data_IF_872684525088
#
_entry.id   IF_872684525088
#
_cell.length_a   1.000
_cell.length_b   1.000
_cell.length_c   1.000
_cell.angle_alpha   90.00
_cell.angle_beta   90.00
_cell.angle_gamma   90.00
#
_symmetry.space_group_name_H-M   'P 1'
#
loop_
_entity.id
_entity.type
_entity.pdbx_description
1 polymer ?
#
# COMPACT_ATOMS: atom_id res chain seq x y z
N UNK A 1 15.32 -3.41 -2.87
CA UNK A 1 14.81 -2.46 -1.82
C UNK A 1 16.69 -1.43 -1.82
N UNK A 2 16.78 -0.56 -2.39
CA UNK A 2 17.52 0.35 -2.06
C UNK A 2 16.72 1.81 -1.17
N UNK A 3 16.31 1.39 -0.18
CA UNK A 3 14.95 2.04 0.15
C UNK A 3 15.87 3.40 1.20
N UNK A 4 16.46 4.38 1.10
CA UNK A 4 16.36 5.68 1.68
C UNK A 4 15.45 5.71 2.62
N UNK A 5 15.68 5.35 3.85
CA UNK A 5 15.08 5.67 5.01
C UNK A 5 15.35 7.24 5.38
N UNK A 6 16.68 8.01 4.91
CA UNK A 6 16.75 8.89 5.36
C UNK A 6 16.31 10.37 4.73
N UNK A 7 16.27 10.54 3.34
CA UNK A 7 15.37 11.05 2.27
C UNK A 7 14.08 10.98 2.37
N UNK A 8 13.40 9.68 2.31
CA UNK A 8 11.75 8.83 1.58
C UNK A 8 11.02 9.30 3.07
N UNK A 9 10.14 9.84 3.28
CA UNK A 9 8.99 10.03 3.86
C UNK A 9 8.36 8.99 3.96
N UNK A 10 8.06 8.64 2.59
CA UNK A 10 7.29 7.20 2.14
C UNK A 10 7.66 5.88 2.48
N UNK A 11 8.96 5.48 2.46
CA UNK A 11 9.57 4.53 2.82
C UNK A 11 9.63 4.67 4.54
N UNK A 12 10.21 5.32 5.28
CA UNK A 12 9.94 5.34 6.71
C UNK A 12 8.49 5.33 7.34
N UNK A 13 7.80 6.05 6.64
CA UNK A 13 5.94 5.79 6.77
C UNK A 13 5.50 4.02 6.33
N UNK A 14 6.13 3.59 5.78
CA UNK A 14 5.54 1.97 5.09
C UNK A 14 6.45 1.53 6.66
N UNK A 15 7.50 1.67 7.00
CA UNK A 15 8.22 0.96 8.14
C UNK A 15 7.52 1.46 9.30
N UNK A 16 6.80 2.38 9.48
CA UNK A 16 5.92 2.49 10.25
C UNK A 16 4.64 1.90 10.66
N UNK A 17 3.91 1.92 9.67
CA UNK A 17 2.81 1.34 9.83
C UNK A 17 2.52 -0.08 9.10
N UNK A 18 4.16 -1.13 9.41
CA UNK A 18 3.70 -1.88 9.18
C UNK A 18 3.91 -2.61 10.51
N UNK A 19 2.66 -2.80 11.23
CA UNK A 19 2.30 -3.31 12.76
C UNK A 19 3.12 -4.84 13.14
N UNK A 20 3.44 -5.81 12.42
CA UNK A 20 4.43 -6.56 12.32
C UNK A 20 5.66 -6.51 12.60
N UNK A 21 6.13 -5.39 11.21
CA UNK A 21 7.50 -5.26 11.80
C UNK A 21 8.19 -4.35 12.76
N UNK A 22 7.14 -3.72 13.51
CA UNK A 22 6.75 -2.44 14.54
C UNK A 22 7.19 -3.71 15.73
N UNK A 23 6.33 -4.57 15.63
CA UNK A 23 6.47 -5.68 16.92
C UNK A 23 7.98 -6.13 16.89
N UNK A 24 8.58 -6.95 15.67
CA UNK A 24 9.74 -7.36 16.01
C UNK A 24 11.08 -6.66 16.20
N UNK A 25 10.69 -5.65 15.68
CA UNK A 25 11.89 -4.02 16.14
C UNK A 25 11.69 -3.35 17.29
N UNK A 26 10.71 -3.62 17.82
CA UNK A 26 10.31 -3.66 19.61
C UNK A 26 11.00 -4.47 20.39
N UNK A 27 10.59 -5.55 20.12
CA UNK A 27 11.79 -7.09 20.59
C UNK A 27 12.82 -7.09 20.57
N UNK A 28 13.42 -6.61 19.32
CA UNK A 28 14.80 -6.89 19.11
C UNK A 28 15.54 -5.46 19.30
N UNK A 29 15.36 -4.56 19.65
CA UNK A 29 16.33 -3.45 20.28
C UNK A 29 16.18 -3.41 21.58
N UNK A 30 14.75 -3.56 22.23
CA UNK A 30 14.78 -4.57 24.02
C UNK A 30 14.70 -2.82 24.86
N UNK A 31 14.29 -1.91 23.76
CA UNK A 31 14.76 -0.39 24.40
C UNK A 31 13.22 -0.24 25.04
N UNK A 32 13.53 -0.08 26.67
CA UNK A 32 13.01 0.45 27.91
C UNK A 32 12.10 1.49 27.67
N UNK A 33 11.21 1.74 28.35
CA UNK A 33 10.60 3.22 28.40
C UNK A 33 9.60 2.96 29.49
N UNK A 34 8.95 4.12 29.69
CA UNK A 34 7.92 4.75 30.50
C UNK A 34 6.73 4.40 30.28
N UNK A 35 6.07 3.41 30.21
CA UNK A 35 4.71 2.71 30.48
C UNK A 35 3.06 3.72 31.14
N UNK A 36 3.08 4.09 29.90
CA UNK A 36 1.86 5.50 30.06
C UNK A 36 0.36 5.03 29.37
N UNK A 37 -0.30 4.99 29.98
CA UNK A 37 -1.60 4.46 29.50
C UNK A 37 -1.40 3.35 28.28
N UNK A 38 -0.73 2.42 28.71
CA UNK A 38 -0.75 1.18 27.26
C UNK A 38 0.51 1.44 26.87
N UNK A 39 1.26 3.14 26.78
CA UNK A 39 2.28 2.92 25.47
C UNK A 39 3.22 2.97 26.33
N UNK A 40 4.85 2.56 25.62
CA UNK A 40 5.71 3.25 25.79
C UNK A 40 6.12 4.07 25.34
N UNK A 41 6.97 5.14 26.14
CA UNK A 41 7.22 6.60 25.91
C UNK A 41 8.75 6.48 26.09
N UNK A 42 9.99 7.32 25.81
CA UNK A 42 10.99 7.53 25.71
C UNK A 42 10.84 9.44 25.92
N UNK A 43 11.62 9.66 26.90
CA UNK A 43 12.03 11.07 26.77
C UNK A 43 13.00 11.87 25.98
N UNK A 44 13.34 12.80 26.03
CA UNK A 44 14.39 13.61 24.97
C UNK A 44 15.74 12.98 25.65
N UNK A 45 15.78 12.78 26.85
CA UNK A 45 17.08 12.77 27.36
C UNK A 45 17.68 11.15 27.39
N UNK A 46 16.23 10.05 27.25
CA UNK A 46 16.39 8.79 26.85
C UNK A 46 16.88 8.79 25.17
N UNK A 47 15.99 9.46 24.43
CA UNK A 47 16.42 9.67 22.98
C UNK A 47 17.64 10.08 22.65
N UNK A 48 18.25 11.21 23.28
CA UNK A 48 19.99 11.48 22.99
C UNK A 48 20.61 10.56 23.47
N UNK A 49 20.50 9.66 24.34
CA UNK A 49 21.38 8.73 24.98
C UNK A 49 20.99 7.25 24.04
N UNK A 50 20.24 6.97 23.40
CA UNK A 50 19.80 5.56 22.40
C UNK A 50 20.05 6.17 20.94
N UNK A 51 20.28 7.41 20.73
CA UNK A 51 20.62 7.74 19.68
C UNK A 51 22.38 8.37 19.54
N UNK A 52 23.06 8.27 20.22
CA UNK A 52 24.09 9.05 20.49
C UNK A 52 24.39 10.30 19.75
N UNK A 53 23.54 10.90 20.11
CA UNK A 53 23.64 12.64 19.69
C UNK A 53 23.54 13.19 20.88
N UNK A 54 23.79 15.06 20.64
CA UNK A 54 23.62 15.54 21.28
C UNK A 54 21.86 16.12 21.51
N UNK A 55 21.51 16.73 22.75
CA UNK A 55 20.41 17.74 22.62
C UNK A 55 19.88 18.38 21.75
N UNK A 56 21.06 19.38 21.21
CA UNK A 56 20.79 20.24 20.08
C UNK A 56 20.93 19.68 19.03
N UNK A 57 20.89 18.70 18.33
CA UNK A 57 20.78 17.42 17.13
C UNK A 57 19.37 17.55 16.95
N UNK A 58 18.70 16.27 18.28
CA UNK A 58 17.34 16.39 18.31
C UNK A 58 16.54 17.29 18.21
N UNK A 59 16.61 18.60 19.00
CA UNK A 59 15.84 19.90 18.57
C UNK A 59 16.12 20.41 17.40
N UNK A 60 16.51 20.51 16.49
CA UNK A 60 17.06 20.36 15.30
C UNK A 60 16.10 19.69 14.00
N UNK A 61 15.98 18.51 14.67
CA UNK A 61 14.73 17.65 13.69
C UNK A 61 13.88 17.67 14.30
N UNK A 62 13.29 18.20 15.32
CA UNK A 62 12.22 17.84 15.97
C UNK A 62 11.65 19.52 15.10
N UNK A 63 11.98 20.50 15.48
CA UNK A 63 11.88 22.08 14.56
C UNK A 63 12.02 21.35 13.03
N UNK A 64 12.67 21.22 12.17
CA UNK A 64 12.60 20.54 10.58
C UNK A 64 11.62 19.44 10.30
N UNK A 65 11.16 18.98 11.13
CA UNK A 65 10.33 17.75 11.05
C UNK A 65 9.08 17.59 11.89
N UNK A 66 8.83 19.02 12.28
CA UNK A 66 7.75 18.76 13.54
C UNK A 66 6.39 17.90 13.00
N UNK A 67 5.49 18.45 12.32
CA UNK A 67 4.77 17.53 11.27
C UNK A 67 4.35 16.33 11.80
N UNK A 68 5.91 15.59 10.89
CA UNK A 68 5.77 14.13 10.78
C UNK A 68 6.54 13.23 11.99
N UNK A 69 6.79 13.90 12.89
CA UNK A 69 7.00 13.43 14.26
C UNK A 69 5.96 13.44 15.41
N UNK A 70 4.88 14.49 14.92
CA UNK A 70 4.36 14.70 15.53
C UNK A 70 3.12 13.87 15.17
N UNK A 71 2.43 13.60 14.17
CA UNK A 71 1.80 12.54 13.72
C UNK A 71 2.33 10.95 13.99
N UNK A 72 3.77 10.97 13.92
CA UNK A 72 4.52 9.40 14.43
C UNK A 72 4.14 9.56 16.06
N UNK A 73 3.86 10.41 16.63
CA UNK A 73 3.51 10.68 18.03
C UNK A 73 4.71 10.88 18.91
N UNK A 74 5.53 11.67 18.58
CA UNK A 74 6.14 13.19 19.03
C UNK A 74 5.19 14.21 19.72
N UNK A 75 4.93 14.33 20.91
CA UNK A 75 4.26 15.31 21.94
C UNK A 75 4.73 16.36 23.02
N UNK A 76 4.39 17.27 23.33
CA UNK A 76 5.19 18.20 24.28
C UNK A 76 3.57 17.80 25.75
N UNK A 77 4.15 17.49 26.63
CA UNK A 77 3.42 17.21 27.92
C UNK A 77 3.29 18.55 28.89
N UNK A 78 2.23 18.65 29.20
CA UNK A 78 1.87 19.99 30.11
C UNK A 78 1.34 20.12 30.96
N UNK A 79 1.14 20.50 32.38
CA UNK A 79 -0.04 20.71 33.15
C UNK A 79 -0.41 19.50 33.68
N UNK A 80 -1.56 19.52 33.27
CA UNK A 80 -2.14 18.08 33.98
C UNK A 80 -1.98 16.61 33.50
N UNK A 81 -1.67 16.51 31.93
CA UNK A 81 -1.09 15.35 31.88
C UNK A 81 0.06 15.05 31.99
N UNK A 82 1.21 16.12 32.00
CA UNK A 82 2.59 15.74 32.56
C UNK A 82 2.75 15.60 34.53
N UNK A 83 1.64 15.94 35.36
CA UNK A 83 1.35 15.60 36.54
C UNK A 83 1.22 13.72 36.84
N UNK A 84 0.14 13.42 35.47
CA UNK A 84 -0.60 12.28 35.79
C UNK A 84 0.74 11.43 35.28
N UNK A 85 1.52 11.49 34.23
CA UNK A 85 2.87 10.91 33.78
C UNK A 85 3.69 10.98 35.27
N UNK A 86 4.10 12.03 35.83
CA UNK A 86 5.13 11.97 36.54
C UNK A 86 4.58 10.79 38.02
N UNK A 87 3.32 11.23 38.39
CA UNK A 87 2.68 10.38 39.30
C UNK A 87 2.30 8.82 39.08
N UNK A 88 2.29 7.99 37.62
CA UNK A 88 2.61 6.91 37.61
C UNK A 88 3.91 6.39 37.67
N UNK A 89 5.10 7.10 38.22
CA UNK A 89 6.44 6.03 38.11
C UNK A 89 7.55 6.51 38.92
N UNK A 90 6.69 7.82 39.47
CA UNK A 90 7.92 8.28 41.14
C UNK A 90 8.74 9.12 40.87
N UNK A 91 9.74 9.53 41.94
CA UNK A 91 11.11 9.89 41.27
C UNK A 91 12.40 9.13 40.69
N UNK A 92 11.86 7.97 40.09
CA UNK A 92 13.07 6.90 39.63
C UNK A 92 13.12 6.93 38.10
N UNK A 93 12.53 8.39 37.48
CA UNK A 93 12.83 8.52 36.28
C UNK A 93 14.00 9.72 36.23
N UNK A 94 14.50 9.99 35.17
CA UNK A 94 15.47 11.23 34.99
C UNK A 94 14.52 12.28 34.23
N UNK A 95 13.66 12.52 34.88
CA UNK A 95 12.26 13.97 34.80
C UNK A 95 12.38 14.44 35.71
N UNK A 96 13.51 15.81 35.49
CA UNK A 96 13.59 16.92 36.74
C UNK A 96 12.52 17.24 37.46
N UNK A 97 12.70 16.74 38.71
CA UNK A 97 11.10 17.12 38.97
C UNK A 97 10.21 18.64 39.44
N UNK A 98 11.47 19.78 38.90
CA UNK A 98 10.88 21.00 38.94
C UNK A 98 10.61 21.08 36.96
N UNK A 99 10.37 20.16 36.46
CA UNK A 99 10.00 20.36 34.81
C UNK A 99 8.56 20.48 34.74
N UNK A 100 8.57 21.66 34.16
CA UNK A 100 6.62 21.97 33.82
C UNK A 100 6.20 21.57 32.50
N UNK A 101 7.36 21.35 31.54
CA UNK A 101 7.34 20.80 30.14
C UNK A 101 8.35 19.95 29.79
N UNK A 102 7.73 18.79 29.06
CA UNK A 102 8.29 17.20 28.59
C UNK A 102 8.07 16.90 27.29
N UNK A 103 8.99 16.74 26.56
CA UNK A 103 8.86 16.31 25.08
C UNK A 103 8.65 14.97 25.55
N UNK A 104 8.04 14.03 24.95
CA UNK A 104 7.84 12.14 24.84
C UNK A 104 7.77 12.07 23.28
N UNK A 105 7.97 10.86 23.18
CA UNK A 105 8.47 10.46 21.94
C UNK A 105 7.69 8.80 22.00
N UNK A 106 6.24 8.14 21.28
CA UNK A 106 6.21 7.05 21.36
C UNK A 106 7.58 6.21 20.82
N UNK A 107 7.02 4.92 21.08
CA UNK A 107 7.97 3.94 19.99
C UNK A 107 8.39 4.61 18.49
N UNK A 108 7.40 4.46 18.03
CA UNK A 108 7.43 5.08 16.77
C UNK A 108 7.60 6.01 16.24
N UNK A 109 7.56 6.89 17.08
CA UNK A 109 8.25 8.26 16.86
C UNK A 109 9.74 8.39 17.17
N UNK A 110 9.86 7.53 17.81
CA UNK A 110 11.38 7.40 17.88
C UNK A 110 12.13 6.36 16.65
N UNK A 111 11.79 5.63 16.51
CA UNK A 111 12.12 4.75 15.26
C UNK A 111 12.10 6.22 13.86
N UNK A 112 10.77 6.96 13.80
CA UNK A 112 10.97 8.31 12.65
C UNK A 112 12.28 8.25 13.43
N UNK A 113 12.44 9.26 14.26
CA UNK A 113 13.91 9.92 14.66
C UNK A 113 14.84 8.81 14.21
N UNK A 114 15.34 8.07 15.00
CA UNK A 114 16.23 7.22 14.34
C UNK A 114 16.40 7.19 12.61
N UNK A 115 15.47 7.34 11.92
CA UNK A 115 15.62 7.12 10.77
C UNK A 115 15.72 8.35 9.83
N UNK A 116 15.88 9.20 10.51
CA UNK A 116 15.91 10.66 9.78
C UNK A 116 17.46 10.75 10.24
N UNK A 117 17.87 10.66 11.36
CA UNK A 117 19.10 10.91 11.91
C UNK A 117 20.58 10.96 11.27
N UNK A 118 21.23 11.15 10.09
CA UNK A 118 21.83 10.76 9.38
C UNK A 118 23.14 11.04 9.94
N UNK A 119 23.25 11.83 10.82
CA UNK A 119 24.77 12.14 11.44
C UNK A 119 25.47 11.15 12.86
N UNK A 120 24.43 9.93 12.66
CA UNK A 120 24.24 9.31 13.80
C UNK A 120 24.95 7.65 13.94
N UNK A 121 26.01 6.85 14.07
CA UNK A 121 26.25 5.97 13.98
C UNK A 121 24.86 4.73 14.57
N UNK A 122 24.69 5.19 15.97
CA UNK A 122 23.81 4.26 16.91
C UNK A 122 22.35 4.02 15.83
N UNK A 123 22.52 5.59 15.28
CA UNK A 123 21.06 5.76 14.21
C UNK A 123 20.46 4.96 13.17
N UNK A 124 22.28 5.09 12.44
CA UNK A 124 22.52 4.46 11.38
C UNK A 124 22.33 2.49 11.46
N UNK A 125 23.11 2.38 12.72
CA UNK A 125 22.66 0.80 13.08
C UNK A 125 20.96 0.45 13.37
N UNK A 126 20.82 1.26 13.52
CA UNK A 126 19.35 1.04 14.05
C UNK A 126 18.50 1.01 12.77
N UNK A 127 18.88 2.11 11.76
CA UNK A 127 18.22 1.56 10.48
C UNK A 127 18.59 0.78 9.83
N UNK A 128 19.83 0.35 9.81
CA UNK A 128 20.03 -1.37 9.31
C UNK A 128 19.71 -2.34 9.59
N UNK A 129 18.94 -2.11 10.77
CA UNK A 129 17.95 -3.22 11.78
C UNK A 129 16.87 -3.59 10.96
N UNK A 130 16.60 -2.76 11.23
CA UNK A 130 15.23 -2.17 10.62
C UNK A 130 14.55 -2.38 9.31
N UNK A 131 15.37 -2.25 8.43
CA UNK A 131 15.22 -2.60 7.12
C UNK A 131 15.72 -4.22 6.83
N UNK A 132 16.34 -5.02 7.79
CA UNK A 132 16.49 -6.17 7.72
C UNK A 132 15.44 -6.74 8.33
N UNK A 133 14.97 -6.54 9.25
CA UNK A 133 13.92 -6.86 10.18
C UNK A 133 12.24 -6.90 9.12
N UNK A 134 12.09 -5.82 8.33
CA UNK A 134 11.37 -5.55 7.74
C UNK A 134 11.29 -6.52 6.46
N UNK A 135 12.37 -6.84 5.79
CA UNK A 135 12.67 -7.68 4.85
C UNK A 135 12.36 -8.98 4.85
N UNK A 136 12.84 -9.56 6.31
CA UNK A 136 12.39 -10.89 7.40
C UNK A 136 10.85 -10.86 7.58
N UNK A 137 10.27 -9.81 7.80
CA UNK A 137 8.77 -10.05 7.82
C UNK A 137 8.42 -10.74 7.22
N UNK A 138 8.31 -9.40 5.87
CA UNK A 138 7.40 -9.08 4.62
C UNK A 138 7.90 -10.39 4.04
N UNK A 139 8.91 -11.49 3.98
CA UNK A 139 9.42 -12.84 3.45
C UNK A 139 8.72 -14.19 4.45
N UNK A 140 8.77 -13.30 5.61
CA UNK A 140 8.20 -14.69 6.51
C UNK A 140 6.44 -15.04 6.61
N UNK A 141 6.00 -13.50 6.27
CA UNK A 141 3.92 -13.22 6.49
C UNK A 141 3.30 -13.28 4.71
N UNK A 142 4.91 -13.65 4.01
CA UNK A 142 4.40 -13.84 2.68
C UNK A 142 4.19 -15.13 1.82
N UNK A 143 4.80 -16.19 3.26
CA UNK A 143 5.18 -17.15 2.70
C UNK A 143 6.01 -17.61 1.76
N UNK A 144 7.29 -16.41 1.43
CA UNK A 144 8.64 -16.23 0.94
C UNK A 144 8.53 -15.79 -0.67
N UNK A 145 6.71 -15.72 -1.03
CA UNK A 145 6.81 -15.63 -2.06
C UNK A 145 5.67 -14.17 -2.20
N UNK A 146 6.66 -13.11 -2.46
CA UNK A 146 5.41 -11.95 -3.31
C UNK A 146 5.00 -11.37 -4.11
N UNK A 147 4.97 -12.54 -5.19
CA UNK A 147 4.68 -12.14 -6.56
C UNK A 147 2.79 -11.87 -6.80
N UNK A 148 2.52 -12.73 -5.97
CA UNK A 148 0.83 -13.08 -5.79
C UNK A 148 0.48 -12.78 -4.30
N UNK A 149 1.20 -12.23 -3.77
CA UNK A 149 0.15 -11.17 -2.60
C UNK A 149 -0.77 -10.79 -2.02
N UNK A 150 -1.45 -10.31 -3.53
CA UNK A 150 -2.54 -9.43 -4.16
C UNK A 150 -3.68 -11.00 -3.42
N UNK A 151 -3.35 -12.50 -3.53
CA UNK A 151 -4.10 -12.90 -3.37
C UNK A 151 -4.38 -14.18 -2.27
N UNK A 152 -3.71 -12.98 -1.30
CA UNK A 152 -3.68 -13.02 0.11
C UNK A 152 -5.01 -12.05 0.55
N UNK A 153 -5.59 -11.54 -0.20
CA UNK A 153 -6.62 -10.59 0.54
C UNK A 153 -8.21 -10.99 -0.32
N UNK A 154 -9.06 -11.07 1.39
CA UNK A 154 -9.91 -11.87 0.85
C UNK A 154 -11.17 -11.35 -0.35
N UNK A 155 -11.07 -9.72 -0.38
CA UNK A 155 -11.99 -9.74 -1.28
C UNK A 155 -10.92 -9.52 -2.89
N UNK A 156 -10.10 -10.83 -3.01
CA UNK A 156 -9.45 -10.61 -4.67
C UNK A 156 -9.96 -12.34 -5.53
N UNK A 157 -10.87 -13.20 -4.79
CA UNK A 157 -11.44 -14.01 -5.23
C UNK A 157 -12.89 -13.57 -6.02
N UNK A 158 -13.39 -12.62 -5.31
CA UNK A 158 -14.40 -11.85 -5.89
C UNK A 158 -14.34 -11.14 -6.64
N UNK A 159 -13.40 -10.44 -6.73
CA UNK A 159 -13.16 -9.36 -7.67
C UNK A 159 -12.76 -10.37 -9.08
N UNK A 160 -11.72 -11.31 -9.10
CA UNK A 160 -11.27 -12.39 -10.53
C UNK A 160 -12.44 -12.61 -10.85
N UNK A 161 -13.81 -13.00 -9.79
CA UNK A 161 -14.55 -13.61 -10.51
C UNK A 161 -15.14 -12.81 -11.51
N UNK A 162 -15.47 -12.06 -10.73
CA UNK A 162 -16.20 -10.70 -11.53
C UNK A 162 -15.92 -9.77 -12.82
N UNK A 163 -14.37 -9.76 -12.66
CA UNK A 163 -13.56 -9.49 -13.79
C UNK A 163 -13.62 -10.81 -15.00
N UNK A 164 -13.63 -12.43 -14.38
CA UNK A 164 -13.66 -12.77 -15.47
C UNK A 164 -15.14 -12.71 -16.50
N UNK A 165 -16.23 -12.28 -15.70
CA UNK A 165 -17.34 -12.53 -16.12
C UNK A 165 -17.45 -10.85 -17.33
N UNK A 166 -16.96 -10.34 -16.75
CA UNK A 166 -16.78 -8.07 -17.54
C UNK A 166 -15.91 -8.60 -18.58
N UNK A 167 -14.91 -9.51 -18.44
CA UNK A 167 -14.29 -9.78 -19.82
C UNK A 167 -14.51 -10.59 -20.60
N UNK A 168 -15.43 -11.74 -20.18
CA UNK A 168 -16.64 -12.19 -21.42
C UNK A 168 -17.07 -11.15 -22.33
N UNK A 169 -18.09 -10.35 -21.10
CA UNK A 169 -19.15 -9.41 -21.86
C UNK A 169 -18.12 -8.59 -22.99
N UNK A 170 -16.95 -7.59 -22.50
CA UNK A 170 -16.72 -6.73 -23.36
C UNK A 170 -15.90 -7.44 -24.51
N UNK A 171 -15.35 -8.63 -24.55
CA UNK A 171 -14.60 -9.18 -25.38
C UNK A 171 -16.01 -10.05 -26.69
N UNK A 172 -17.24 -10.16 -26.12
CA UNK A 172 -18.66 -10.65 -26.87
C UNK A 172 -19.12 -8.94 -27.38
N UNK A 173 -18.82 -7.83 -26.85
CA UNK A 173 -18.99 -6.71 -27.41
C UNK A 173 -18.12 -5.80 -28.41
N UNK A 174 -16.63 -6.56 -28.43
CA UNK A 174 -15.57 -6.25 -29.27
C UNK A 174 -16.20 -7.08 -30.54
N UNK A 175 -16.68 -8.45 -30.59
CA UNK A 175 -16.99 -9.40 -31.45
C UNK A 175 -18.30 -8.66 -32.20
N UNK A 176 -19.63 -8.45 -31.50
CA UNK A 176 -20.48 -8.22 -32.05
C UNK A 176 -20.63 -6.54 -32.36
N UNK A 177 -19.82 -5.76 -32.35
CA UNK A 177 -20.12 -4.41 -32.24
C UNK A 177 -18.99 -3.47 -32.90
N UNK A 178 -17.75 -4.28 -33.24
CA UNK A 178 -16.52 -3.64 -33.31
C UNK A 178 -16.09 -4.02 -34.91
N UNK A 179 -16.23 -3.62 -35.68
CA UNK A 179 -15.25 -3.90 -37.77
C UNK A 179 -13.75 -3.72 -37.48
N UNK A 180 -13.06 -5.17 -36.68
CA UNK A 180 -11.98 -5.35 -37.05
C UNK A 180 -11.54 -6.74 -37.04
N UNK A 181 -10.51 -7.19 -37.10
CA UNK A 181 -9.96 -9.04 -37.23
C UNK A 181 -9.44 -9.27 -35.56
N UNK A 182 -9.49 -10.14 -35.51
CA UNK A 182 -9.14 -11.01 -34.56
C UNK A 182 -7.99 -10.65 -33.56
N UNK A 183 -7.18 -9.58 -33.93
CA UNK A 183 -6.09 -9.04 -33.26
C UNK A 183 -6.72 -7.45 -32.36
N UNK A 184 -7.47 -7.41 -32.74
CA UNK A 184 -8.79 -6.22 -31.52
C UNK A 184 -8.69 -6.74 -30.08
N UNK A 185 -8.78 -7.94 -29.64
CA UNK A 185 -8.76 -8.54 -28.62
C UNK A 185 -7.54 -7.50 -27.59
N UNK A 186 -6.70 -8.19 -28.38
CA UNK A 186 -4.92 -7.57 -27.42
C UNK A 186 -4.60 -6.14 -27.46
N UNK A 187 -5.43 -5.64 -28.84
CA UNK A 187 -5.36 -4.20 -28.49
C UNK A 187 -6.12 -3.23 -27.60
N UNK A 188 -7.40 -3.83 -27.35
CA UNK A 188 -8.54 -2.93 -27.23
C UNK A 188 -8.42 -3.58 -25.52
N UNK A 189 -7.28 -4.68 -24.94
CA UNK A 189 -7.43 -4.92 -23.87
C UNK A 189 -6.25 -4.36 -23.26
N UNK A 190 -5.27 -3.76 -24.28
CA UNK A 190 -3.75 -2.74 -23.38
C UNK A 190 -4.19 -1.69 -23.35
N UNK A 191 -5.75 -1.09 -24.40
CA UNK A 191 -5.82 0.41 -24.57
C UNK A 191 -6.89 0.47 -22.88
N UNK A 192 -7.28 -0.73 -22.17
CA UNK A 192 -8.31 -0.97 -20.90
C UNK A 192 -6.81 -0.63 -20.13
N UNK A 193 -6.30 -1.26 -20.28
CA UNK A 193 -4.91 -1.13 -19.54
C UNK A 193 -3.73 0.04 -19.25
N UNK A 194 -3.62 0.76 -19.91
CA UNK A 194 -3.43 2.40 -20.59
C UNK A 194 -4.28 3.53 -19.57
N UNK A 195 -5.78 2.99 -20.21
CA UNK A 195 -6.81 3.97 -19.70
C UNK A 195 -6.75 3.81 -17.55
N UNK A 196 -6.94 2.53 -17.46
CA UNK A 196 -6.68 2.73 -15.97
C UNK A 196 -5.57 3.10 -15.26
N UNK A 197 -4.16 2.11 -15.69
CA UNK A 197 -2.84 2.13 -15.10
C UNK A 197 -1.87 3.07 -15.99
N UNK A 198 -1.84 3.37 -17.29
CA UNK A 198 -0.63 3.80 -17.65
C UNK A 198 0.08 3.11 -18.88
N UNK A 199 0.14 2.04 -18.61
CA UNK A 199 1.07 0.52 -18.89
C UNK A 199 -0.09 -0.11 -19.58
N UNK A 200 0.81 -0.85 -20.57
CA UNK A 200 0.18 -2.04 -21.35
C UNK A 200 0.66 -3.20 -20.92
N UNK A 201 -0.19 -4.53 -20.89
CA UNK A 201 0.28 -5.42 -20.57
C UNK A 201 1.63 -6.13 -20.55
N UNK A 202 2.54 -5.05 -21.59
CA UNK A 202 3.96 -6.44 -21.65
C UNK A 202 4.64 -5.64 -20.67
N UNK A 203 4.50 -4.36 -20.66
CA UNK A 203 5.42 -3.70 -19.89
C UNK A 203 4.90 -3.77 -17.82
N UNK A 204 3.49 -4.25 -17.80
CA UNK A 204 3.13 -4.61 -16.39
C UNK A 204 4.05 -6.14 -15.96
N UNK A 205 4.15 -7.04 -17.28
CA UNK A 205 4.74 -8.15 -16.64
C UNK A 205 5.81 -8.11 -16.56
N UNK A 206 6.70 -7.08 -17.30
CA UNK A 206 8.40 -6.87 -16.92
C UNK A 206 8.38 -6.73 -15.66
N UNK A 207 7.76 -5.73 -14.59
CA UNK A 207 7.89 -5.06 -13.83
C UNK A 207 7.59 -6.22 -12.72
N UNK A 208 7.04 -7.02 -13.13
CA UNK A 208 6.36 -7.75 -12.03
C UNK A 208 7.09 -9.43 -12.52
N UNK A 209 7.84 -9.05 -12.83
CA UNK A 209 8.86 -10.54 -14.16
C UNK A 209 7.84 -11.69 -14.17
N UNK A 210 6.95 -11.93 -14.51
CA UNK A 210 5.68 -12.96 -14.57
C UNK A 210 6.33 -13.55 -16.20
N UNK A 211 5.80 -15.29 -15.90
CA UNK A 211 6.10 -15.87 -16.61
C UNK A 211 5.28 -15.79 -18.09
N UNK A 212 5.52 -16.40 -18.90
CA UNK A 212 5.28 -15.78 -20.38
C UNK A 212 3.77 -16.93 -20.61
N UNK A 213 3.35 -18.27 -19.37
CA UNK A 213 2.06 -19.07 -19.32
C UNK A 213 1.44 -17.96 -18.78
N UNK A 214 2.18 -17.04 -17.41
CA UNK A 214 1.02 -16.34 -16.45
C UNK A 214 0.06 -15.53 -16.67
N UNK A 215 -1.10 -15.61 -16.26
CA UNK A 215 -1.74 -14.71 -16.90
C UNK A 215 -1.68 -12.88 -15.32
N UNK A 216 -1.51 -12.02 -16.72
CA UNK A 216 -1.47 -10.72 -15.21
C UNK A 216 -2.02 -10.07 -14.40
N UNK A 217 -3.81 -10.48 -14.71
CA UNK A 217 -4.52 -10.14 -13.89
C UNK A 217 -4.62 -10.72 -12.82
N UNK A 218 -3.77 -12.05 -12.50
CA UNK A 218 -4.01 -12.99 -11.41
C UNK A 218 -3.04 -12.36 -10.60
N UNK A 219 -1.94 -11.48 -11.01
CA UNK A 219 -0.93 -10.18 -9.85
C UNK A 219 -1.54 -9.03 -9.54
N UNK A 220 -3.00 -8.85 -9.99
CA UNK A 220 -3.60 -7.42 -9.86
C UNK A 220 -4.45 -7.20 -8.26
N UNK A 221 -4.45 -6.39 -7.68
CA UNK A 221 -5.03 -6.27 -6.35
C UNK A 221 -6.47 -6.05 -7.25
N UNK A 222 -7.49 -6.39 -6.21
CA UNK A 222 -8.53 -6.27 -5.75
C UNK A 222 -9.30 -5.00 -6.56
N UNK A 223 -9.02 -4.37 -6.23
CA UNK A 223 -9.43 -2.77 -6.21
C UNK A 223 -9.11 -2.70 -7.97
N UNK A 224 -7.82 -3.09 -8.61
CA UNK A 224 -7.26 -2.68 -9.77
C UNK A 224 -8.53 -3.64 -10.85
N UNK A 225 -8.40 -4.78 -10.53
CA UNK A 225 -9.52 -6.12 -11.34
C UNK A 225 -10.73 -5.01 -11.30
N UNK A 226 -11.60 -4.50 -10.21
CA UNK A 226 -12.76 -4.06 -10.03
C UNK A 226 -12.76 -2.87 -11.01
N UNK A 227 -11.95 -1.79 -10.95
CA UNK A 227 -11.57 -0.80 -11.98
C UNK A 227 -12.01 -1.24 -13.37
N UNK A 228 -10.57 -2.37 -13.83
CA UNK A 228 -10.49 -2.57 -15.20
C UNK A 228 -12.25 -3.29 -15.53
N UNK A 229 -12.59 -4.08 -14.79
CA UNK A 229 -13.94 -4.61 -14.58
C UNK A 229 -15.10 -3.69 -15.42
N UNK A 230 -15.32 -2.48 -14.11
CA UNK A 230 -15.91 -1.12 -14.53
C UNK A 230 -16.00 -0.67 -15.84
N UNK A 231 -14.61 -0.63 -16.18
CA UNK A 231 -14.47 0.23 -17.64
C UNK A 231 -14.82 -0.98 -18.76
N UNK A 232 -14.62 -1.95 -18.42
CA UNK A 232 -14.77 -3.19 -19.78
C UNK A 232 -16.51 -2.81 -19.97
N UNK A 233 -16.84 -3.81 -18.84
CA UNK A 233 -18.59 -3.47 -18.96
C UNK A 233 -19.24 -2.07 -19.39
N UNK A 234 -18.31 -0.64 -18.67
CA UNK A 234 -18.93 0.23 -19.74
C UNK A 234 -18.85 0.51 -20.79
N UNK A 235 -17.88 0.10 -21.58
CA UNK A 235 -17.27 -0.07 -22.89
C UNK A 235 -18.14 -0.92 -23.33
N UNK A 236 -18.60 -1.97 -23.03
CA UNK A 236 -19.40 -3.01 -24.23
C UNK A 236 -20.76 -2.19 -23.74
N UNK A 237 -21.17 -2.27 -23.20
CA UNK A 237 -22.72 -0.96 -23.15
C UNK A 237 -22.41 0.09 -24.22
N UNK A 238 -21.56 1.17 -24.06
CA UNK A 238 -21.32 2.14 -24.98
C UNK A 238 -21.26 1.77 -26.37
N UNK A 239 -20.47 0.61 -26.64
CA UNK A 239 -20.01 0.00 -27.93
C UNK A 239 -21.48 -0.32 -28.67
N UNK A 240 -22.34 -0.86 -27.58
CA UNK A 240 -23.56 -1.61 -28.11
C UNK A 240 -24.40 -0.53 -28.61
N UNK A 241 -24.73 0.65 -27.53
CA UNK A 241 -25.56 1.75 -28.02
C UNK A 241 -25.15 2.48 -29.65
N UNK A 242 -24.08 2.86 -29.55
CA UNK A 242 -23.46 3.37 -30.92
C UNK A 242 -23.60 2.62 -32.07
N UNK A 243 -23.58 1.34 -31.89
CA UNK A 243 -24.00 0.68 -32.63
C UNK A 243 -25.10 0.66 -33.38
N UNK A 244 -26.12 0.70 -32.35
CA UNK A 244 -27.35 0.60 -32.83
C UNK A 244 -27.71 1.65 -33.04
N UNK A 245 -26.95 2.98 -32.78
CA UNK A 245 -27.59 4.35 -33.41
C UNK A 245 -26.46 4.35 -34.83
N UNK A 246 -26.10 3.83 -34.98
CA UNK A 246 -25.36 3.68 -36.22
C UNK A 246 -25.63 3.04 -37.29
N UNK A 247 -26.46 1.78 -36.72
CA UNK A 247 -27.02 1.01 -37.62
C UNK A 247 -25.98 -0.43 -38.17
N UNK A 248 -24.90 0.29 -38.35
CA UNK A 248 -23.75 -0.75 -38.39
C UNK A 248 -22.30 -1.10 -37.09
N UNK A 249 -21.33 -1.45 -37.27
CA UNK A 249 -20.59 -1.61 -35.98
C UNK A 249 -19.45 -0.63 -36.27
N UNK A 250 -18.57 -0.46 -35.19
CA UNK A 250 -18.18 0.83 -35.15
C UNK A 250 -16.55 0.24 -35.78
N UNK A 251 -16.32 1.86 -36.47
CA UNK A 251 -14.71 1.59 -36.44
C UNK A 251 -13.96 1.67 -35.47
N UNK A 252 -12.37 0.99 -35.59
CA UNK A 252 -11.45 1.42 -34.32
C UNK A 252 -11.20 2.84 -34.16
N UNK A 253 -11.47 3.81 -35.01
CA UNK A 253 -11.61 5.10 -34.77
C UNK A 253 -12.32 6.12 -33.50
N UNK A 254 -13.54 5.27 -34.00
CA UNK A 254 -14.82 5.66 -33.40
C UNK A 254 -14.57 5.01 -31.97
N UNK A 255 -14.07 3.92 -31.27
CA UNK A 255 -13.99 2.96 -30.17
C UNK A 255 -12.72 3.60 -29.38
N UNK A 256 -11.69 4.10 -30.70
CA UNK A 256 -10.37 4.96 -29.83
C UNK A 256 -11.35 6.37 -29.10
N UNK A 257 -12.51 7.17 -29.66
CA UNK A 257 -13.11 8.54 -29.17
C UNK A 257 -13.95 7.68 -27.72
N UNK A 258 -14.39 6.80 -27.92
CA UNK A 258 -15.35 6.58 -26.52
C UNK A 258 -14.36 6.24 -25.37
N UNK A 259 -13.20 5.27 -25.72
CA UNK A 259 -12.16 5.22 -24.72
C UNK A 259 -11.32 6.51 -24.21
N UNK A 260 -11.31 7.19 -25.35
CA UNK A 260 -10.65 8.73 -24.93
C UNK A 260 -12.05 9.85 -23.84
N UNK A 261 -12.89 9.53 -24.09
CA UNK A 261 -14.00 9.86 -23.36
C UNK A 261 -14.14 9.01 -22.27
N UNK A 262 -14.03 7.78 -22.06
CA UNK A 262 -13.85 6.86 -20.58
C UNK A 262 -12.92 7.77 -19.62
N UNK A 263 -11.60 7.83 -20.37
CA UNK A 263 -10.50 7.94 -19.48
C UNK A 263 -10.46 9.70 -19.35
N UNK A 264 -11.07 10.45 -19.86
CA UNK A 264 -11.57 11.52 -18.96
C UNK A 264 -12.87 12.13 -18.35
N UNK A 265 -13.23 10.86 -17.72
CA UNK A 265 -14.73 10.92 -17.48
C UNK A 265 -14.39 11.18 -16.08
N UNK A 266 -14.83 12.74 -15.49
CA UNK A 266 -15.11 12.88 -13.93
C UNK A 266 -15.65 11.78 -13.02
N UNK A 267 -16.34 10.58 -13.19
CA UNK A 267 -16.84 10.15 -12.50
C UNK A 267 -16.09 8.49 -12.27
N UNK A 268 -15.15 8.53 -12.99
CA UNK A 268 -14.40 7.35 -13.36
C UNK A 268 -13.21 7.69 -12.96
N UNK A 269 -12.93 9.12 -12.59
CA UNK A 269 -11.49 9.31 -12.47
C UNK A 269 -10.98 9.07 -10.42
N UNK A 270 -11.60 8.88 -10.09
CA UNK A 270 -11.55 8.56 -8.48
C UNK A 270 -11.28 7.32 -8.62
N UNK A 271 -11.88 6.16 -9.50
CA UNK A 271 -11.47 4.67 -9.51
C UNK A 271 -10.40 4.42 -10.19
N UNK A 272 -9.99 5.14 -11.01
CA UNK A 272 -8.38 4.63 -11.84
C UNK A 272 -7.52 5.50 -10.72
N UNK A 273 -7.63 6.82 -9.87
CA UNK A 273 -6.76 7.05 -9.45
C UNK A 273 -6.50 6.84 -8.19
N UNK A 274 -7.49 5.56 -7.96
CA UNK A 274 -7.16 4.48 -6.31
C UNK A 274 -6.68 3.37 -6.97
N UNK A 275 -6.85 2.99 -8.42
CA UNK A 275 -6.16 2.18 -8.88
C UNK A 275 -5.19 2.08 -9.17
N UNK A 276 -4.32 3.35 -9.51
CA UNK A 276 -2.95 3.44 -9.60
C UNK A 276 -2.10 3.92 -8.61
N UNK A 277 -2.97 4.31 -7.35
CA UNK A 277 -2.40 4.65 -6.32
C UNK A 277 -2.08 3.06 -5.72
N UNK A 278 -3.08 2.42 -5.64
CA UNK A 278 -2.70 1.02 -4.88
C UNK A 278 -1.75 0.25 -5.50
N UNK A 279 -1.78 -0.06 -7.33
CA UNK A 279 -0.93 -0.88 -7.46
C UNK A 279 0.29 -0.10 -7.34
N UNK A 280 0.64 1.29 -7.46
CA UNK A 280 2.46 1.29 -7.56
C UNK A 280 2.68 1.69 -6.12
N UNK A 281 2.08 2.13 -5.18
CA UNK A 281 2.21 1.82 -3.75
C UNK A 281 2.76 0.62 -3.01
N UNK A 282 1.49 -0.57 -3.68
CA UNK A 282 1.68 -1.53 -3.04
C UNK A 282 2.66 -2.78 -3.86
N UNK A 283 2.85 -2.45 -5.24
CA UNK A 283 3.89 -3.24 -5.65
C UNK A 283 5.65 -3.06 -5.30
N UNK A 284 5.38 -1.36 -4.53
CA UNK A 284 6.54 -0.97 -4.63
C UNK A 284 6.66 -1.79 -3.28
N UNK A 285 5.81 -1.09 -2.24
CA UNK A 285 6.39 -1.66 -0.75
C UNK A 285 6.17 -3.52 -0.49
N UNK A 286 5.60 -3.74 -1.12
CA UNK A 286 5.21 -5.24 -1.06
C UNK A 286 6.32 -6.59 -2.44
N UNK A 287 6.17 -5.93 -3.32
CA UNK A 287 6.84 -6.61 -4.43
C UNK A 287 8.77 -6.10 -4.50
N UNK A 288 8.55 -5.29 -4.23
CA UNK A 288 9.97 -4.33 -4.88
C UNK A 288 10.25 -3.89 -6.19
N UNK A 289 8.52 -3.50 -6.75
CA UNK A 289 8.67 -3.23 -7.92
C UNK A 289 8.17 -1.97 -8.23
N UNK A 290 8.97 -1.43 -8.92
CA UNK A 290 8.54 0.04 -9.19
C UNK A 290 8.02 0.60 -10.43
N UNK A 291 6.76 0.74 -10.61
CA UNK A 291 6.05 1.81 -11.53
C UNK A 291 6.00 2.71 -12.41
N UNK A 292 7.32 2.93 -13.13
CA UNK A 292 8.08 4.39 -13.88
C UNK A 292 6.64 5.28 -14.26
N UNK A 293 5.14 4.95 -14.93
CA UNK A 293 4.59 5.71 -15.11
C UNK A 293 3.95 5.96 -14.15
N UNK A 294 3.49 5.42 -12.62
CA UNK A 294 2.85 5.45 -11.59
C UNK A 294 3.60 6.33 -10.73
N UNK A 295 4.81 6.50 -10.99
CA UNK A 295 5.78 6.97 -10.04
C UNK A 295 4.85 8.28 -9.06
N UNK A 296 4.48 9.08 -9.45
CA UNK A 296 3.57 10.23 -9.20
C UNK A 296 2.04 9.56 -8.09
N UNK A 297 2.03 8.26 -8.36
CA UNK A 297 0.72 7.85 -7.60
C UNK A 297 1.33 6.99 -6.42
N UNK A 298 2.72 7.17 -5.75
CA UNK A 298 3.19 6.48 -4.98
C UNK A 298 2.88 6.94 -3.61
N UNK A 299 1.98 6.28 -2.73
CA UNK A 299 2.14 6.92 -1.70
C UNK A 299 2.34 5.59 0.17
N UNK A 300 2.45 6.11 0.97
CA UNK A 300 2.46 4.92 2.30
C UNK A 300 1.43 4.40 2.12
N UNK A 301 1.70 2.90 2.14
CA UNK A 301 0.92 1.64 2.25
C UNK A 301 0.42 1.66 3.73
N UNK A 302 -1.32 2.13 3.79
CA UNK A 302 -1.79 2.35 5.06
C UNK A 302 -1.17 0.97 5.88
N UNK A 303 -1.57 0.49 7.40
CA UNK A 303 -1.56 -0.25 8.46
C UNK A 303 -2.54 -1.36 8.03
N UNK A 304 -3.68 -1.08 7.54
CA UNK A 304 -5.17 -2.06 7.15
C UNK A 304 -4.52 -2.72 5.65
N UNK A 305 -3.67 -1.86 5.08
CA UNK A 305 -3.14 -2.78 3.91
C UNK A 305 -2.36 -3.53 4.51
N UNK A 306 -1.36 -3.90 5.25
CA UNK A 306 -0.62 -4.38 6.16
C UNK A 306 -1.35 -5.42 6.56
N UNK A 307 -2.45 -5.21 7.68
CA UNK A 307 -3.35 -6.33 8.12
C UNK A 307 -3.53 -7.03 6.64
N UNK A 308 -4.05 -6.07 5.87
CA UNK A 308 -5.10 -7.54 4.71
C UNK A 308 -4.48 -8.24 4.12
N UNK A 309 -3.16 -8.05 3.56
CA UNK A 309 -2.03 -9.13 3.04
C UNK A 309 -1.00 -9.95 3.57
N UNK A 310 -0.88 -9.67 5.41
CA UNK A 310 0.11 -9.97 5.98
C UNK A 310 -0.65 -10.50 7.61
N UNK A 311 -1.50 -10.16 7.62
CA UNK A 311 -2.55 -10.03 8.88
C UNK A 311 -3.29 -11.83 9.27
N UNK A 312 -3.91 -11.92 10.62
CA UNK A 312 -4.48 -12.77 10.73
C UNK A 312 -6.05 -13.06 9.76
N UNK A 313 -6.16 -12.24 8.78
CA UNK A 313 -7.41 -12.94 7.64
C UNK A 313 -6.45 -13.68 6.66
N UNK A 314 -4.95 -12.55 6.64
CA UNK A 314 -4.34 -13.06 5.17
C UNK A 314 -4.31 -14.35 5.45
N UNK A 315 -5.01 -15.38 4.39
CA UNK A 315 -4.83 -17.36 3.83
C UNK A 315 -4.11 -16.79 2.30
N UNK A 316 -3.67 -18.18 2.54
CA UNK A 316 -3.05 -18.64 1.34
C UNK A 316 -4.33 -18.89 0.43
N UNK A 317 -4.07 -18.71 -0.77
CA UNK A 317 -5.06 -19.27 -2.05
C UNK A 317 -5.96 -20.55 -1.88
N UNK A 318 -4.52 -21.27 -1.69
CA UNK A 318 -5.57 -22.85 -1.38
C UNK A 318 -5.82 -23.21 -0.80
N UNK A 319 -5.83 -22.28 0.65
CA UNK A 319 -6.79 -22.61 2.00
C UNK A 319 -7.64 -21.89 2.09
N UNK A 320 -7.91 -20.60 1.67
CA UNK A 320 -9.17 -19.88 0.87
C UNK A 320 -10.21 -20.72 0.45
N UNK A 321 -9.21 -21.16 -0.68
CA UNK A 321 -10.18 -22.25 -2.03
C UNK A 321 -11.31 -23.23 -1.19
N UNK A 322 -10.38 -24.09 0.11
CA UNK A 322 -10.78 -24.62 1.01
C UNK A 322 -11.71 -24.20 1.99
N UNK A 323 -12.31 -23.02 1.84
CA UNK A 323 -13.26 -22.07 2.82
C UNK A 323 -14.27 -22.78 2.36
N UNK A 324 -15.80 -23.16 3.66
CA UNK A 324 -16.98 -23.59 2.83
C UNK A 324 -17.94 -22.35 2.47
N UNK A 325 -17.33 -21.00 3.29
CA UNK A 325 -17.73 -19.50 3.31
C UNK A 325 -17.46 -19.38 1.87
N UNK A 326 -16.17 -19.44 1.33
CA UNK A 326 -15.81 -18.64 0.38
C UNK A 326 -16.30 -19.62 -1.16
N UNK A 327 -16.67 -20.52 -1.31
CA UNK A 327 -17.26 -21.70 -1.87
C UNK A 327 -18.77 -21.48 -1.71
N UNK A 328 -19.51 -21.17 -0.52
CA UNK A 328 -21.07 -20.38 -0.79
C UNK A 328 -20.75 -18.88 -1.53
N UNK A 329 -19.66 -18.21 -1.77
CA UNK A 329 -19.73 -16.78 -2.22
C UNK A 329 -19.96 -17.24 -3.81
N UNK A 330 -19.09 -18.32 -4.24
CA UNK A 330 -18.80 -18.90 -5.52
C UNK A 330 -20.02 -19.76 -6.35
N UNK A 331 -21.15 -20.32 -5.26
CA UNK A 331 -22.25 -20.55 -5.54
C UNK A 331 -23.55 -19.76 -5.87
N UNK A 332 -23.09 -18.11 -5.49
CA UNK A 332 -24.02 -17.55 -5.36
C UNK A 332 -23.76 -16.32 -6.63
N UNK A 333 -22.48 -16.46 -7.01
CA UNK A 333 -21.99 -15.62 -7.91
C UNK A 333 -22.29 -16.05 -9.02
N UNK A 334 -22.35 -18.10 -9.57
CA UNK A 334 -22.70 -18.78 -10.47
C UNK A 334 -24.09 -18.44 -11.11
N UNK A 335 -24.81 -18.23 -9.73
CA UNK A 335 -26.19 -18.39 -10.07
C UNK A 335 -27.07 -17.22 -10.27
N UNK A 336 -25.90 -16.32 -10.60
CA UNK A 336 -26.38 -14.74 -11.31
C UNK A 336 -26.30 -14.32 -12.78
#
# INVERSE_FOLDING_TARGET
MSNDLTTSTIDRQNVLNNPYALEKIQEHLGIGGITWQGEILLTKVQVVRLLGVDERTVERYLTNHEQELATNGYRVLRGKSLKELKNSFGTDIDVGTKTTVLGVFSFRAFLNLAMLLTESEKARAIRSRILDIVIDVIAERSGGHTQFINQRDEAFLPAAYQEFSYRQVFTTALRDYLDMGNFKYGVYTNKVYKAVFHEDAKEYRQILKLAEKENPRDSMYAEVLQAIASIENGLAHEMKTRSEELGRKLRPKELDEIIDQIEHNPYLKPTMEQARTRMASRDLCFRDALHEKLQAYVQAVPATDFERFMGETSKALEERLSDPETLAVFKRLKDR
#
